data_IF_091273363703
#
_entry.id   IF_091273363703
#
_cell.length_a   1.000
_cell.length_b   1.000
_cell.length_c   1.000
_cell.angle_alpha   90.00
_cell.angle_beta   90.00
_cell.angle_gamma   90.00
#
_symmetry.space_group_name_H-M   'P 1'
#
loop_
_entity.id
_entity.type
_entity.pdbx_description
1 polymer ?
#
# COMPACT_ATOMS: atom_id res chain seq x y z
N UNK A 1 45.83 -20.15 -11.78
CA UNK A 1 44.81 -19.96 -12.54
C UNK A 1 43.30 -20.06 -11.71
N UNK A 2 43.07 -18.79 -11.61
CA UNK A 2 41.73 -18.33 -10.37
C UNK A 2 40.42 -18.45 -11.13
N UNK A 3 39.83 -19.11 -10.92
CA UNK A 3 38.06 -19.31 -11.00
C UNK A 3 37.39 -18.60 -10.61
N UNK A 4 36.99 -17.20 -11.42
CA UNK A 4 36.14 -16.02 -11.71
C UNK A 4 34.63 -16.98 -12.02
N UNK A 5 33.77 -17.63 -11.56
CA UNK A 5 32.56 -17.95 -10.98
C UNK A 5 32.14 -17.13 -10.61
N UNK A 6 31.26 -15.78 -10.73
CA UNK A 6 30.25 -14.94 -10.48
C UNK A 6 28.95 -15.85 -10.69
N UNK A 7 28.67 -17.04 -9.87
CA UNK A 7 27.30 -17.38 -10.25
C UNK A 7 26.28 -16.80 -9.30
N UNK A 8 25.40 -16.22 -10.13
CA UNK A 8 23.89 -15.40 -9.21
C UNK A 8 23.38 -16.58 -8.98
N UNK A 9 23.52 -16.80 -7.50
CA UNK A 9 23.01 -18.09 -6.76
C UNK A 9 21.24 -17.36 -6.77
N UNK A 10 20.20 -18.69 -7.37
CA UNK A 10 19.27 -18.90 -8.00
C UNK A 10 18.47 -18.23 -6.28
N UNK A 11 18.00 -17.72 -6.08
CA UNK A 11 17.26 -17.74 -4.54
C UNK A 11 16.35 -18.44 -4.71
N UNK A 12 15.91 -20.01 -4.18
CA UNK A 12 14.56 -20.57 -4.72
C UNK A 12 13.97 -20.61 -3.03
N UNK A 13 14.42 -19.41 -2.28
CA UNK A 13 13.57 -19.17 -0.97
C UNK A 13 12.17 -17.96 -1.74
N UNK A 14 11.54 -18.17 -2.34
CA UNK A 14 10.49 -17.30 -2.95
C UNK A 14 9.42 -17.45 -1.75
N UNK A 15 9.14 -15.84 -1.22
CA UNK A 15 8.08 -15.59 -0.51
C UNK A 15 6.86 -15.07 -1.00
N UNK A 16 5.83 -15.95 -1.29
CA UNK A 16 4.53 -15.58 -2.16
C UNK A 16 3.68 -14.67 -0.81
N UNK A 17 2.98 -13.90 -1.38
CA UNK A 17 1.94 -12.98 -0.32
C UNK A 17 1.14 -14.11 0.42
N UNK A 18 0.25 -15.32 -0.53
CA UNK A 18 -0.01 -16.16 0.54
C UNK A 18 0.93 -16.29 1.95
N UNK A 19 2.07 -16.73 1.28
CA UNK A 19 2.90 -17.35 2.66
C UNK A 19 3.94 -15.79 3.88
N UNK A 20 3.50 -14.87 2.90
CA UNK A 20 3.39 -14.16 3.74
C UNK A 20 2.37 -13.65 5.07
N UNK A 21 1.70 -13.74 4.31
CA UNK A 21 0.42 -13.69 5.37
C UNK A 21 0.26 -14.58 6.22
N UNK A 22 0.62 -16.09 5.99
CA UNK A 22 0.47 -17.42 6.83
C UNK A 22 1.46 -17.14 7.95
N UNK A 23 2.99 -16.81 7.40
CA UNK A 23 3.99 -16.13 8.04
C UNK A 23 3.54 -15.29 9.61
N UNK A 24 3.38 -14.05 9.29
CA UNK A 24 2.83 -12.70 9.95
C UNK A 24 1.30 -13.35 10.83
N UNK A 25 0.77 -13.86 10.36
CA UNK A 25 -0.44 -14.94 11.29
C UNK A 25 0.15 -15.64 12.26
N UNK A 26 1.46 -16.63 12.04
CA UNK A 26 1.82 -17.16 13.21
C UNK A 26 2.88 -16.44 14.38
N UNK A 27 3.22 -15.04 13.63
CA UNK A 27 4.10 -14.10 14.95
C UNK A 27 3.08 -13.83 15.91
N UNK A 28 1.95 -13.49 15.49
CA UNK A 28 0.62 -13.23 16.52
C UNK A 28 0.46 -14.20 17.35
N UNK A 29 0.62 -13.89 18.64
CA UNK A 29 0.43 -14.98 19.88
C UNK A 29 -1.36 -14.93 19.82
N UNK A 30 -2.08 -14.95 19.19
CA UNK A 30 -3.53 -14.85 19.83
C UNK A 30 -4.23 -15.69 18.44
N UNK A 31 -2.98 -15.75 17.44
CA UNK A 31 -3.52 -16.40 16.00
C UNK A 31 -3.33 -18.09 15.75
N UNK A 32 -4.05 -18.99 16.35
CA UNK A 32 -3.68 -20.40 15.36
C UNK A 32 -4.38 -20.44 14.52
N UNK A 33 -3.41 -20.70 13.56
CA UNK A 33 -4.04 -21.54 12.29
C UNK A 33 -4.41 -23.02 12.12
N UNK A 34 -5.94 -22.83 12.25
CA UNK A 34 -6.27 -23.94 12.69
C UNK A 34 -7.47 -24.32 11.16
N UNK A 35 -6.79 -24.96 10.39
CA UNK A 35 -7.77 -25.64 9.02
C UNK A 35 -9.27 -26.11 9.26
N UNK A 36 -9.56 -26.14 10.43
CA UNK A 36 -11.18 -26.62 11.09
C UNK A 36 -11.96 -25.73 11.16
N UNK A 37 -13.22 -25.91 10.65
CA UNK A 37 -14.36 -24.65 10.90
C UNK A 37 -14.97 -25.39 12.18
N UNK A 38 -14.40 -24.59 13.66
CA UNK A 38 -14.84 -24.54 14.53
C UNK A 38 -15.46 -22.56 14.69
N UNK A 39 -16.69 -22.50 15.40
CA UNK A 39 -17.07 -20.99 15.61
C UNK A 39 -16.48 -20.40 16.70
N UNK A 40 -15.25 -19.82 17.15
CA UNK A 40 -15.06 -19.46 18.44
C UNK A 40 -14.35 -18.16 18.01
N UNK A 41 -13.89 -17.44 19.33
CA UNK A 41 -13.37 -15.70 18.82
C UNK A 41 -11.91 -16.30 18.25
N UNK A 42 -11.60 -17.29 17.91
CA UNK A 42 -10.12 -17.51 17.18
C UNK A 42 -10.39 -17.51 15.95
N UNK A 43 -11.84 -16.96 15.23
CA UNK A 43 -11.97 -16.87 13.51
C UNK A 43 -11.55 -15.76 12.94
N UNK A 44 -10.80 -14.59 13.52
CA UNK A 44 -10.73 -13.25 12.84
C UNK A 44 -9.97 -13.17 12.18
N UNK A 45 -8.75 -13.72 12.33
CA UNK A 45 -7.33 -13.92 11.69
C UNK A 45 -7.19 -14.75 9.95
N UNK A 46 -8.34 -15.71 10.27
CA UNK A 46 -8.62 -16.55 9.35
C UNK A 46 -9.89 -16.21 8.77
N UNK A 47 -10.32 -14.91 8.59
CA UNK A 47 -11.33 -14.11 7.80
C UNK A 47 -10.33 -13.30 7.20
N UNK A 48 -9.61 -12.55 7.80
CA UNK A 48 -8.68 -11.82 6.91
C UNK A 48 -8.07 -11.71 6.25
N UNK A 49 -7.54 -13.50 6.00
CA UNK A 49 -6.78 -14.42 4.90
C UNK A 49 -7.91 -14.39 3.93
N UNK A 50 -8.68 -15.28 3.92
CA UNK A 50 -9.58 -15.21 2.96
C UNK A 50 -10.05 -13.82 2.30
N UNK A 51 -10.42 -13.05 2.97
CA UNK A 51 -10.57 -11.83 3.08
C UNK A 51 -9.56 -11.15 1.53
N UNK A 52 -8.19 -11.38 1.49
CA UNK A 52 -6.79 -11.07 1.42
C UNK A 52 -6.68 -11.99 -0.14
N UNK A 53 -7.12 -13.30 -0.02
CA UNK A 53 -7.01 -13.93 -0.76
C UNK A 53 -8.18 -13.59 -2.32
N UNK A 54 -9.02 -13.06 -1.53
CA UNK A 54 -10.12 -12.95 -2.29
C UNK A 54 -9.72 -11.56 -3.42
N UNK A 55 -9.10 -10.27 -2.57
CA UNK A 55 -8.70 -8.94 -2.92
C UNK A 55 -8.00 -9.88 -4.10
N UNK A 56 -6.76 -11.13 -3.62
CA UNK A 56 -5.99 -10.99 -4.36
C UNK A 56 -6.25 -11.99 -6.27
N UNK A 57 -6.89 -12.12 -5.78
CA UNK A 57 -7.89 -12.78 -7.25
C UNK A 57 -8.38 -11.58 -7.86
N UNK A 58 -8.76 -10.83 -7.53
CA UNK A 58 -9.98 -9.74 -7.88
C UNK A 58 -8.49 -8.54 -8.28
N UNK A 59 -7.27 -8.52 -8.02
CA UNK A 59 -6.26 -7.76 -8.78
C UNK A 59 -5.45 -8.63 -9.29
N UNK A 60 -5.40 -9.76 -9.60
CA UNK A 60 -4.95 -10.72 -11.10
C UNK A 60 -5.49 -10.50 -12.20
N UNK A 61 -7.19 -11.07 -11.62
CA UNK A 61 -8.17 -11.05 -12.80
C UNK A 61 -8.04 -9.04 -13.35
N UNK A 62 -8.10 -8.28 -12.88
CA UNK A 62 -8.10 -7.01 -13.35
C UNK A 62 -6.85 -6.70 -14.28
N UNK A 63 -5.84 -6.81 -13.68
CA UNK A 63 -4.21 -6.75 -14.17
C UNK A 63 -4.40 -7.79 -15.41
N UNK A 64 -5.46 -8.86 -15.74
CA UNK A 64 -5.51 -9.46 -16.60
C UNK A 64 -6.14 -8.67 -18.26
N UNK A 65 -7.21 -8.20 -17.43
CA UNK A 65 -8.34 -7.72 -18.38
C UNK A 65 -7.53 -6.31 -18.86
N UNK A 66 -6.74 -5.33 -17.81
CA UNK A 66 -6.25 -4.27 -18.22
C UNK A 66 -5.08 -4.61 -19.12
N UNK A 67 -4.14 -5.45 -19.06
CA UNK A 67 -3.47 -5.91 -20.18
C UNK A 67 -3.87 -6.46 -21.74
N UNK A 68 -5.09 -6.61 -21.38
CA UNK A 68 -5.84 -7.53 -22.74
C UNK A 68 -6.72 -6.23 -23.25
N UNK A 69 -7.20 -5.12 -22.41
CA UNK A 69 -8.04 -4.14 -22.85
C UNK A 69 -8.02 -3.92 -24.42
N UNK A 70 -7.10 -3.37 -24.90
CA UNK A 70 -6.87 -2.87 -26.60
C UNK A 70 -7.37 -4.01 -27.30
N UNK A 71 -6.65 -5.37 -26.91
CA UNK A 71 -7.00 -6.66 -27.78
C UNK A 71 -8.29 -7.06 -27.72
N UNK A 72 -8.90 -7.02 -26.60
CA UNK A 72 -10.49 -7.27 -26.46
C UNK A 72 -11.46 -6.56 -26.63
N UNK A 73 -11.04 -5.25 -27.16
CA UNK A 73 -11.96 -3.66 -27.27
C UNK A 73 -12.74 -3.59 -26.74
N UNK A 74 -11.87 -3.26 -24.80
CA UNK A 74 -12.60 -3.03 -23.85
C UNK A 74 -12.64 -1.82 -23.72
N UNK A 75 -11.63 -1.03 -24.40
CA UNK A 75 -11.44 0.25 -24.56
C UNK A 75 -13.02 1.13 -25.03
N UNK A 76 -12.82 2.22 -24.18
CA UNK A 76 -14.09 3.47 -24.61
C UNK A 76 -15.08 3.35 -23.11
N UNK A 77 -16.47 4.23 -23.99
CA UNK A 77 -17.18 4.23 -22.69
C UNK A 77 -18.33 3.01 -22.76
N UNK A 78 -18.93 2.80 -21.74
CA UNK A 78 -20.09 1.81 -21.09
C UNK A 78 -21.55 2.23 -21.55
N UNK A 79 -21.61 3.41 -22.04
CA UNK A 79 -22.75 4.27 -22.29
C UNK A 79 -23.17 4.83 -20.76
N UNK A 80 -22.64 4.28 -19.77
CA UNK A 80 -23.11 5.16 -18.70
C UNK A 80 -22.83 6.43 -17.88
N UNK A 81 -23.07 7.62 -16.79
CA UNK A 81 -22.21 8.03 -16.35
C UNK A 81 -22.01 8.14 -15.03
N UNK A 82 -20.95 7.71 -13.78
CA UNK A 82 -20.92 7.48 -12.40
C UNK A 82 -21.84 8.65 -11.98
N UNK A 83 -22.29 8.15 -10.69
CA UNK A 83 -23.24 9.28 -9.13
C UNK A 83 -21.50 10.57 -9.27
N UNK A 84 -20.77 9.68 -9.49
CA UNK A 84 -19.33 11.27 -9.49
C UNK A 84 -19.47 11.91 -10.95
N UNK A 85 -19.99 12.18 -11.51
CA UNK A 85 -20.53 12.60 -13.26
C UNK A 85 -18.92 12.33 -13.86
N UNK A 86 -18.26 11.36 -13.21
CA UNK A 86 -16.88 10.89 -14.69
C UNK A 86 -17.71 9.65 -15.90
N UNK A 87 -17.31 9.81 -17.39
CA UNK A 87 -17.85 8.83 -17.46
C UNK A 87 -17.29 7.51 -17.42
N UNK A 88 -18.57 6.25 -17.18
CA UNK A 88 -17.89 4.97 -17.14
C UNK A 88 -17.51 4.16 -18.31
N UNK A 89 -16.32 3.88 -18.06
CA UNK A 89 -15.42 3.07 -19.43
C UNK A 89 -16.32 1.41 -18.80
N UNK A 90 -15.93 0.68 -19.93
CA UNK A 90 -16.14 -0.94 -19.97
C UNK A 90 -15.50 -1.82 -19.31
N UNK A 91 -14.22 -1.15 -18.99
CA UNK A 91 -13.55 -1.89 -17.94
C UNK A 91 -13.62 -1.30 -16.09
N UNK A 92 -14.07 -0.30 -16.14
CA UNK A 92 -14.97 -0.10 -14.82
C UNK A 92 -15.29 -0.95 -14.04
N UNK A 93 -16.61 -0.96 -15.19
CA UNK A 93 -18.01 -1.88 -14.94
C UNK A 93 -17.24 -2.89 -14.83
N UNK A 94 -16.34 -3.86 -15.10
CA UNK A 94 -15.90 -5.18 -15.47
C UNK A 94 -15.07 -5.61 -14.11
N UNK A 95 -14.16 -4.76 -13.78
CA UNK A 95 -13.51 -4.46 -12.91
C UNK A 95 -14.39 -3.96 -11.14
N UNK A 96 -15.16 -3.76 -11.21
CA UNK A 96 -16.57 -3.37 -9.97
C UNK A 96 -16.81 -4.77 -10.21
N UNK A 97 -17.30 -5.18 -11.48
CA UNK A 97 -18.14 -6.43 -11.21
C UNK A 97 -17.00 -7.93 -10.47
N UNK A 98 -15.90 -7.98 -10.99
CA UNK A 98 -15.19 -8.59 -10.68
C UNK A 98 -14.94 -9.03 -9.14
N UNK A 99 -14.57 -7.14 -8.22
CA UNK A 99 -14.21 -6.96 -7.08
C UNK A 99 -15.55 -7.49 -6.48
N UNK A 100 -16.78 -6.92 -6.54
CA UNK A 100 -17.69 -7.29 -5.70
C UNK A 100 -18.05 -8.75 -5.52
N UNK A 101 -18.10 -9.72 -6.78
CA UNK A 101 -17.96 -11.44 -6.95
C UNK A 101 -17.45 -11.67 -5.95
N UNK A 102 -15.68 -11.53 -6.09
CA UNK A 102 -14.67 -11.68 -5.26
C UNK A 102 -15.22 -11.53 -3.87
N UNK A 103 -15.11 -10.59 -3.52
CA UNK A 103 -15.74 -9.90 -2.26
C UNK A 103 -17.36 -10.58 -1.28
N UNK A 104 -18.19 -10.93 -2.39
CA UNK A 104 -18.98 -12.05 -2.06
C UNK A 104 -18.79 -13.04 -1.82
N UNK A 105 -17.89 -13.75 -2.62
CA UNK A 105 -17.71 -14.91 -2.30
C UNK A 105 -16.64 -15.89 -1.43
N UNK A 106 -15.98 -14.29 -0.50
CA UNK A 106 -14.87 -14.61 0.28
C UNK A 106 -16.22 -14.93 1.88
N UNK A 107 -16.92 -14.13 1.54
CA UNK A 107 -18.06 -14.76 3.15
C UNK A 107 -17.38 -13.97 4.15
N UNK A 108 -16.65 -12.84 3.92
CA UNK A 108 -16.04 -12.50 5.31
C UNK A 108 -16.35 -10.92 4.85
N UNK A 109 -16.82 -10.51 4.07
CA UNK A 109 -17.28 -9.16 3.69
C UNK A 109 -18.55 -8.92 3.88
N UNK A 110 -19.09 -8.02 4.87
CA UNK A 110 -20.40 -8.14 5.60
C UNK A 110 -21.29 -7.17 4.42
N UNK A 111 -20.22 -5.50 4.07
CA UNK A 111 -20.51 -4.28 3.38
C UNK A 111 -19.72 -3.98 2.51
N UNK A 112 -19.93 -3.22 1.48
CA UNK A 112 -18.80 -2.97 0.61
C UNK A 112 -19.19 -1.50 -0.24
N UNK A 113 -18.27 -0.93 0.02
CA UNK A 113 -18.80 0.32 -0.99
C UNK A 113 -17.35 0.84 -2.15
N UNK A 114 -18.20 0.57 -2.95
CA UNK A 114 -17.44 1.10 -4.19
C UNK A 114 -17.66 2.52 -4.86
N UNK A 115 -16.63 3.10 -5.21
CA UNK A 115 -16.60 4.18 -6.31
C UNK A 115 -17.46 4.31 -7.19
N UNK A 116 -17.91 3.34 -7.73
CA UNK A 116 -18.71 2.74 -9.39
C UNK A 116 -20.53 2.66 -8.78
N UNK A 117 -20.85 2.17 -7.39
CA UNK A 117 -21.88 1.97 -7.04
C UNK A 117 -22.62 3.13 -5.98
N UNK A 118 -23.65 3.80 -6.44
CA UNK A 118 -24.53 4.76 -5.72
C UNK A 118 -24.64 4.30 -4.56
N UNK A 119 -25.01 3.20 -4.14
CA UNK A 119 -25.56 2.58 -3.15
C UNK A 119 -24.71 1.67 -2.47
N UNK A 120 -24.58 1.26 -1.07
CA UNK A 120 -23.63 0.20 -0.05
C UNK A 120 -24.40 -0.86 -0.34
N UNK A 121 -23.44 -1.81 -0.75
CA UNK A 121 -23.46 -3.22 -1.10
C UNK A 121 -23.32 -4.10 0.16
N UNK A 122 -25.12 -5.01 0.56
CA UNK A 122 -25.24 -5.20 1.49
C UNK A 122 -24.89 -7.23 1.09
N UNK A 123 -24.14 -7.60 1.60
CA UNK A 123 -23.80 -9.20 1.33
C UNK A 123 -24.68 -10.41 2.59
N UNK A 124 -25.89 -10.17 2.65
CA UNK A 124 -27.22 -10.77 3.07
C UNK A 124 -26.33 -12.30 3.60
N UNK A 125 -26.05 -12.60 2.30
CA UNK A 125 -25.63 -14.53 3.35
C UNK A 125 -24.12 -14.66 3.59
N UNK A 126 -23.36 -13.15 4.65
CA UNK A 126 -22.33 -13.65 4.91
C UNK A 126 -22.42 -13.66 6.33
N UNK A 127 -23.09 -14.90 6.95
CA UNK A 127 -23.06 -15.18 8.27
C UNK A 127 -22.33 -15.15 9.10
N UNK A 128 -21.97 -14.27 9.90
CA UNK A 128 -20.50 -14.06 10.96
C UNK A 128 -19.42 -13.09 10.22
N UNK A 129 -19.68 -12.29 9.17
CA UNK A 129 -18.97 -11.09 8.11
C UNK A 129 -18.75 -10.66 9.68
N UNK A 130 -17.46 -10.43 9.54
CA UNK A 130 -16.91 -9.12 10.32
C UNK A 130 -15.80 -8.04 9.45
N UNK A 131 -15.75 -7.58 8.34
CA UNK A 131 -15.25 -6.58 8.30
C UNK A 131 -16.39 -5.66 6.53
N UNK A 132 -15.74 -4.57 6.46
CA UNK A 132 -16.41 -3.75 5.65
C UNK A 132 -15.31 -3.21 4.87
N UNK A 133 -15.77 -3.13 3.54
CA UNK A 133 -14.42 -2.85 2.37
C UNK A 133 -14.65 -1.76 1.83
N UNK A 134 -13.86 -0.47 1.88
CA UNK A 134 -13.92 0.12 0.92
C UNK A 134 -13.04 -0.06 -0.14
N UNK A 135 -13.51 0.50 -1.50
CA UNK A 135 -12.71 0.29 -3.02
C UNK A 135 -12.74 1.64 -3.83
N UNK A 136 -12.05 1.61 -4.72
CA UNK A 136 -11.90 2.41 -5.85
C UNK A 136 -11.11 1.48 -6.68
N UNK A 137 -12.02 0.30 -7.63
CA UNK A 137 -11.71 -0.77 -8.66
C UNK A 137 -10.70 -0.42 -9.37
N UNK A 138 -10.79 1.28 -10.25
CA UNK A 138 -10.24 1.28 -11.34
C UNK A 138 -9.50 2.94 -11.09
N UNK A 139 -8.33 3.60 -10.36
CA UNK A 139 -7.75 4.47 -9.81
C UNK A 139 -7.48 5.36 -11.25
N UNK A 140 -7.86 6.18 -11.96
CA UNK A 140 -6.93 7.24 -12.94
C UNK A 140 -7.96 6.24 -14.18
N UNK A 141 -9.10 5.80 -14.45
CA UNK A 141 -9.49 5.08 -15.36
C UNK A 141 -9.75 5.77 -16.63
N UNK A 142 -9.47 7.40 -16.46
CA UNK A 142 -9.10 8.58 -17.50
C UNK A 142 -8.22 8.23 -18.62
N UNK A 143 -7.05 7.83 -18.01
CA UNK A 143 -5.74 7.34 -18.43
C UNK A 143 -5.22 5.63 -19.48
N UNK A 144 -6.57 5.26 -18.81
CA UNK A 144 -6.41 3.73 -19.71
C UNK A 144 -6.46 3.47 -21.25
N UNK A 145 -6.74 4.68 -22.04
CA UNK A 145 -7.05 4.76 -23.22
C UNK A 145 -5.21 4.99 -23.84
N UNK A 146 -4.85 5.89 -22.90
CA UNK A 146 -3.75 5.84 -23.06
C UNK A 146 -2.49 5.49 -23.37
N UNK A 147 -2.88 4.14 -22.31
CA UNK A 147 -1.96 3.03 -21.89
C UNK A 147 -1.02 3.38 -20.72
N UNK A 148 -1.32 4.37 -19.75
CA UNK A 148 -0.39 5.06 -19.10
C UNK A 148 -1.26 3.95 -17.78
N UNK A 149 -0.07 4.09 -16.43
CA UNK A 149 -1.02 3.37 -15.27
C UNK A 149 -1.78 3.97 -14.60
N UNK A 150 -2.84 2.88 -14.00
CA UNK A 150 -3.53 2.78 -13.14
C UNK A 150 -3.86 1.82 -12.47
N UNK A 151 -4.72 1.82 -11.21
CA UNK A 151 -4.68 1.22 -10.12
C UNK A 151 -5.73 0.63 -9.58
N UNK A 152 -6.16 -0.05 -8.33
CA UNK A 152 -7.30 -0.44 -7.91
C UNK A 152 -6.53 -0.04 -5.91
N UNK A 153 -7.66 0.42 -5.74
CA UNK A 153 -7.39 0.99 -3.84
C UNK A 153 -8.27 0.09 -3.20
N UNK A 154 -7.91 0.03 -1.78
CA UNK A 154 -8.68 -0.79 -0.55
C UNK A 154 -8.38 -0.51 0.37
N UNK A 155 -9.64 -0.42 1.22
CA UNK A 155 -9.60 -0.12 2.69
C UNK A 155 -10.56 -1.11 3.58
N UNK A 156 -10.08 -1.79 4.39
CA UNK A 156 -10.41 -2.65 5.02
C UNK A 156 -10.92 -2.27 6.64
N UNK A 157 -12.13 -2.00 7.10
CA UNK A 157 -12.67 -1.54 8.36
C UNK A 157 -13.32 -2.66 9.13
N UNK A 158 -13.00 -2.92 10.31
CA UNK A 158 -13.55 -3.85 10.76
C UNK A 158 -14.69 -3.50 11.67
N UNK A 159 -15.93 -4.51 11.52
CA UNK A 159 -17.52 -4.34 12.25
C UNK A 159 -17.21 -4.82 13.72
N UNK A 160 -18.39 -4.31 14.73
CA UNK A 160 -18.55 -4.53 15.85
C UNK A 160 -19.36 -5.57 15.78
N UNK A 161 -19.24 -6.18 16.94
CA UNK A 161 -19.40 -7.69 17.16
C UNK A 161 -20.99 -7.93 17.39
N UNK A 162 -21.57 -9.06 16.52
CA UNK A 162 -22.93 -9.13 16.12
C UNK A 162 -23.74 -7.97 15.05
N UNK A 163 -22.68 -6.93 14.69
CA UNK A 163 -23.42 -6.13 13.56
C UNK A 163 -23.79 -6.84 11.98
N UNK A 164 -24.38 -6.62 11.71
CA UNK A 164 -24.89 -7.09 9.98
C UNK A 164 -24.48 -5.76 9.21
N UNK A 165 -23.74 -5.04 9.65
CA UNK A 165 -23.08 -4.13 9.05
C UNK A 165 -23.89 -2.51 8.92
N UNK A 166 -24.39 -1.87 9.17
CA UNK A 166 -25.11 -0.21 8.95
C UNK A 166 -23.99 0.70 8.15
N UNK A 167 -24.29 1.94 7.64
CA UNK A 167 -24.27 2.74 6.82
C UNK A 167 -22.97 3.62 7.63
N UNK A 168 -23.82 3.59 9.10
CA UNK A 168 -22.37 4.30 10.18
C UNK A 168 -21.29 3.41 10.52
N UNK A 169 -21.28 2.04 10.34
CA UNK A 169 -20.10 1.61 10.88
C UNK A 169 -19.21 1.34 9.48
N UNK A 170 -19.22 2.00 8.05
CA UNK A 170 -18.08 2.48 7.57
C UNK A 170 -17.59 4.05 7.50
N UNK A 171 -18.80 4.74 7.84
CA UNK A 171 -18.97 6.21 7.93
C UNK A 171 -17.34 6.66 9.27
N UNK A 172 -16.56 5.86 9.28
CA UNK A 172 -15.51 5.65 10.26
C UNK A 172 -14.14 7.03 10.36
N UNK A 173 -13.45 7.47 11.22
CA UNK A 173 -12.48 7.98 10.52
C UNK A 173 -11.30 7.08 10.16
N UNK A 174 -10.07 7.01 8.91
CA UNK A 174 -9.34 6.40 8.15
C UNK A 174 -8.76 5.78 9.38
N UNK A 175 -8.25 6.44 10.57
CA UNK A 175 -7.79 5.79 11.97
C UNK A 175 -8.23 4.70 12.47
N UNK A 176 -9.08 4.28 12.14
CA UNK A 176 -9.77 3.30 12.27
C UNK A 176 -9.35 1.98 11.43
N UNK A 177 -9.09 2.28 9.99
CA UNK A 177 -8.70 0.85 9.16
C UNK A 177 -7.85 0.26 9.60
N UNK A 178 -7.92 -1.37 9.39
CA UNK A 178 -7.42 -2.47 10.13
C UNK A 178 -6.15 -2.87 8.97
N UNK A 179 -6.54 -2.55 7.68
CA UNK A 179 -5.23 -2.82 6.77
C UNK A 179 -6.00 -2.01 5.11
N UNK A 180 -4.77 -1.45 4.78
CA UNK A 180 -5.48 -1.12 3.14
C UNK A 180 -3.91 -1.04 2.44
N UNK A 181 -4.14 -0.95 1.52
CA UNK A 181 -3.09 -0.79 0.15
C UNK A 181 -3.80 -0.45 -1.22
N UNK A 182 -3.19 -0.53 -2.08
CA UNK A 182 -3.36 -0.56 -3.59
C UNK A 182 -2.85 -1.49 -4.53
N UNK A 183 -3.24 -1.79 -5.60
CA UNK A 183 -2.56 -2.00 -6.67
C UNK A 183 -2.02 -1.39 -7.89
N UNK A 184 -0.59 -1.02 -7.63
CA UNK A 184 -0.79 -0.56 -9.25
C UNK A 184 -0.44 -1.46 -10.48
N UNK A 185 -1.23 -1.50 -11.79
CA UNK A 185 -0.71 -1.90 -12.96
C UNK A 185 -0.38 -0.60 -14.20
N UNK A 186 1.80 -0.79 -14.08
CA UNK A 186 1.91 -0.48 -14.38
C UNK A 186 2.55 -1.40 -15.61
N UNK A 187 4.16 -1.49 -15.87
CA UNK A 187 4.95 -1.82 -16.51
C UNK A 187 4.61 -3.61 -16.10
N UNK A 188 4.58 -3.62 -14.56
CA UNK A 188 3.96 -4.26 -14.25
C UNK A 188 2.85 -4.63 -12.48
N UNK A 189 2.20 -5.80 -12.57
CA UNK A 189 1.40 -5.04 -11.30
C UNK A 189 2.11 -5.03 -9.98
N UNK A 190 1.76 -4.22 -9.11
CA UNK A 190 2.28 -4.03 -7.90
C UNK A 190 1.42 -3.77 -6.27
N UNK A 191 1.28 -4.63 -5.89
CA UNK A 191 0.28 -4.68 -4.51
C UNK A 191 1.31 -4.01 -3.38
N UNK A 192 1.13 -3.09 -2.91
CA UNK A 192 1.18 -2.30 -1.87
C UNK A 192 0.27 -2.68 -0.85
N UNK A 193 0.81 -3.48 0.14
CA UNK A 193 -0.26 -3.67 1.76
C UNK A 193 0.23 -3.12 2.90
N UNK A 194 -0.82 -2.59 3.91
CA UNK A 194 -0.43 -2.47 4.91
C UNK A 194 -1.35 -3.18 6.39
N UNK A 195 -0.74 -3.20 7.37
CA UNK A 195 -2.15 -3.38 8.12
C UNK A 195 -1.87 -2.62 9.45
N UNK A 196 -2.74 -1.99 9.97
CA UNK A 196 -2.56 -0.75 11.14
C UNK A 196 -1.33 -1.15 12.35
N UNK A 197 -0.57 -0.40 12.06
CA UNK A 197 0.84 -0.49 13.05
C UNK A 197 1.69 -1.54 12.77
N UNK A 198 1.39 -1.77 11.41
CA UNK A 198 2.88 -2.76 10.68
C UNK A 198 3.58 -1.83 9.44
N UNK A 199 4.72 -2.77 8.91
CA UNK A 199 5.15 -2.31 7.69
C UNK A 199 4.37 -2.40 6.79
N UNK A 200 4.46 -1.60 5.99
CA UNK A 200 4.41 -1.26 4.27
C UNK A 200 5.13 -2.28 3.81
N UNK A 201 4.61 -3.20 2.94
CA UNK A 201 4.99 -4.47 1.89
C UNK A 201 4.87 -4.27 0.47
N UNK A 202 5.50 -4.42 -0.29
CA UNK A 202 5.64 -4.39 -2.01
C UNK A 202 5.57 -5.78 -2.59
N UNK A 203 4.64 -5.78 -3.19
CA UNK A 203 4.75 -7.57 -3.81
C UNK A 203 4.73 -7.23 -5.50
N UNK A 204 5.30 -8.03 -6.20
CA UNK A 204 5.22 -8.39 -7.42
C UNK A 204 4.65 -9.36 -8.23
N UNK A 205 3.66 -9.35 -9.06
CA UNK A 205 2.97 -10.21 -9.72
C UNK A 205 3.98 -10.75 -11.06
N UNK A 206 3.97 -12.20 -10.61
CA UNK A 206 4.89 -12.81 -11.77
C UNK A 206 3.39 -13.50 -12.41
N UNK A 207 3.69 -13.10 -13.85
CA UNK A 207 2.76 -13.75 -14.77
C UNK A 207 2.77 -14.90 -15.01
N UNK A 208 4.00 -15.78 -14.87
CA UNK A 208 3.93 -17.16 -15.23
C UNK A 208 3.25 -17.87 -14.24
N UNK A 209 3.89 -17.74 -13.17
CA UNK A 209 3.37 -18.58 -11.96
C UNK A 209 2.12 -17.92 -11.61
N UNK A 210 1.86 -17.14 -11.73
CA UNK A 210 0.50 -16.31 -11.09
C UNK A 210 0.16 -16.12 -9.46
N UNK A 211 1.36 -15.48 -9.40
CA UNK A 211 1.64 -15.15 -7.61
C UNK A 211 2.56 -14.20 -7.66
N UNK A 212 1.89 -13.21 -6.23
CA UNK A 212 1.96 -12.24 -5.94
C UNK A 212 3.64 -12.52 -4.84
N UNK A 213 4.63 -11.68 -5.39
CA UNK A 213 6.15 -12.64 -5.09
C UNK A 213 6.09 -11.03 -3.78
N UNK A 214 7.28 -11.13 -3.34
CA UNK A 214 7.30 -10.56 -2.14
C UNK A 214 8.68 -9.68 -2.20
N UNK A 215 8.57 -8.49 -3.03
CA UNK A 215 9.98 -7.72 -3.91
C UNK A 215 10.47 -6.54 -3.18
N UNK A 216 9.56 -5.98 -2.08
CA UNK A 216 9.70 -4.91 -1.42
C UNK A 216 9.31 -4.91 0.24
N UNK A 217 10.13 -5.66 0.59
CA UNK A 217 9.62 -6.27 2.25
C UNK A 217 10.18 -4.69 2.76
N UNK A 218 9.10 -4.22 3.85
CA UNK A 218 9.53 -3.16 4.87
C UNK A 218 9.53 -2.16 4.30
N UNK A 219 9.01 -1.42 3.12
CA UNK A 219 9.03 -0.43 2.67
C UNK A 219 9.10 0.88 2.88
N UNK A 220 9.69 2.19 3.33
CA UNK A 220 10.11 3.27 3.56
C UNK A 220 10.01 4.41 3.10
N UNK A 221 9.49 5.52 2.92
CA UNK A 221 9.80 6.91 2.38
C UNK A 221 10.94 7.34 2.47
N UNK A 222 11.88 8.26 1.45
CA UNK A 222 12.97 8.29 1.80
C UNK A 222 12.75 9.24 2.12
N UNK A 223 13.67 10.23 2.86
CA UNK A 223 13.51 11.46 4.08
C UNK A 223 13.21 12.63 3.43
N UNK A 224 14.07 12.61 2.14
CA UNK A 224 14.20 14.02 1.80
C UNK A 224 14.16 13.80 0.22
N UNK A 225 13.53 13.86 -0.73
CA UNK A 225 13.56 14.06 -2.43
C UNK A 225 12.78 15.03 -2.97
N UNK A 226 13.76 15.91 -4.04
CA UNK A 226 13.31 17.26 -4.52
C UNK A 226 12.15 16.55 -5.45
N UNK A 227 11.31 15.89 -5.20
CA UNK A 227 9.84 15.28 -6.14
C UNK A 227 8.69 16.13 -5.91
N UNK A 228 8.40 17.20 -6.96
CA UNK A 228 7.16 17.11 -6.55
C UNK A 228 5.69 16.85 -7.74
N UNK A 229 4.54 16.05 -6.84
CA UNK A 229 3.08 16.16 -7.86
C UNK A 229 2.01 16.59 -8.09
N UNK A 230 1.52 17.77 -9.02
CA UNK A 230 0.46 17.64 -8.72
C UNK A 230 0.03 18.51 -9.93
N UNK A 231 -1.13 18.60 -10.20
CA UNK A 231 -1.72 18.52 -11.87
C UNK A 231 -1.76 21.07 -11.62
N UNK A 232 -0.59 20.97 -11.93
CA UNK A 232 -0.04 22.82 -12.20
C UNK A 232 -1.16 22.94 -13.41
N UNK A 233 -2.32 22.63 -14.02
CA UNK A 233 -2.96 22.91 -14.90
C UNK A 233 -4.14 23.80 -14.09
N UNK A 234 -4.34 23.40 -12.81
CA UNK A 234 -5.19 24.05 -11.88
C UNK A 234 -4.66 25.23 -11.24
N UNK A 235 -3.06 25.65 -11.10
CA UNK A 235 -2.99 26.76 -10.74
C UNK A 235 -3.89 28.17 -10.56
N UNK A 236 -4.63 28.42 -11.72
CA UNK A 236 -5.52 29.61 -11.56
C UNK A 236 -6.12 29.42 -10.87
N UNK A 237 -6.67 28.10 -9.98
CA UNK A 237 -8.19 27.87 -9.51
C UNK A 237 -7.18 27.72 -8.05
N UNK A 238 -6.12 27.65 -7.76
CA UNK A 238 -5.43 27.67 -6.37
C UNK A 238 -6.00 28.83 -5.73
N UNK A 239 -5.65 28.37 -4.29
CA UNK A 239 -5.37 29.15 -3.26
C UNK A 239 -4.09 30.30 -3.18
N UNK A 240 -4.06 31.47 -2.91
CA UNK A 240 -2.17 32.03 -2.96
C UNK A 240 -1.11 31.40 -2.07
N UNK A 241 -1.87 30.63 -0.83
CA UNK A 241 -0.29 29.64 -0.30
C UNK A 241 -0.29 28.65 -0.61
N UNK A 242 -0.93 27.97 -1.52
CA UNK A 242 -0.35 26.68 -2.51
C UNK A 242 -0.08 27.27 -3.72
N UNK A 243 -0.34 28.09 -4.34
CA UNK A 243 0.31 28.63 -5.57
C UNK A 243 1.89 29.21 -4.76
N UNK A 244 2.16 29.93 -3.90
CA UNK A 244 3.19 30.46 -3.06
C UNK A 244 4.14 29.34 -2.66
N UNK A 245 3.51 28.10 -2.13
CA UNK A 245 3.91 27.00 -1.67
C UNK A 245 5.08 26.25 -2.75
N UNK A 246 3.97 25.99 -4.06
CA UNK A 246 4.56 25.19 -5.33
C UNK A 246 5.68 25.89 -6.33
N UNK A 247 5.43 27.76 -5.96
CA UNK A 247 6.14 28.61 -7.19
C UNK A 247 7.56 28.04 -5.76
N UNK A 248 7.37 28.12 -4.46
CA UNK A 248 9.05 28.38 -4.17
C UNK A 248 9.45 26.71 -4.05
N UNK A 249 9.07 25.76 -4.58
CA UNK A 249 9.82 24.35 -4.89
C UNK A 249 10.49 24.62 -6.44
N UNK A 250 10.00 25.81 -7.06
CA UNK A 250 10.97 25.64 -8.62
C UNK A 250 12.09 26.47 -8.78
N UNK A 251 11.80 27.29 -7.26
CA UNK A 251 13.13 28.17 -6.99
C UNK A 251 14.38 27.12 -6.55
N UNK A 252 15.66 27.31 -7.05
CA UNK A 252 16.84 26.52 -6.64
C UNK A 252 17.06 26.36 -5.16
N UNK A 253 16.89 25.48 -4.24
CA UNK A 253 17.12 25.35 -3.36
C UNK A 253 18.53 25.25 -2.60
N UNK A 254 18.99 24.92 -1.30
CA UNK A 254 20.06 25.21 -0.72
C UNK A 254 21.60 24.46 -1.44
N UNK A 255 21.19 23.39 -2.19
CA UNK A 255 22.04 22.46 -3.26
C UNK A 255 22.04 22.97 -4.98
N UNK A 256 21.08 23.91 -5.12
CA UNK A 256 21.24 24.97 -5.99
C UNK A 256 20.11 24.41 -7.35
N UNK A 257 19.67 23.42 -6.75
CA UNK A 257 18.41 22.70 -7.86
C UNK A 257 17.34 22.42 -7.33
N UNK A 258 16.53 22.89 -8.20
CA UNK A 258 14.60 22.85 -8.01
C UNK A 258 14.69 21.67 -7.90
N UNK A 259 13.16 21.47 -7.55
CA UNK A 259 13.04 20.02 -7.39
C UNK A 259 12.02 19.65 -8.36
N UNK A 260 12.21 18.54 -8.98
CA UNK A 260 11.65 17.64 -10.33
C UNK A 260 10.60 18.04 -10.19
N UNK A 261 9.49 18.37 -11.02
CA UNK A 261 7.77 18.26 -11.57
C UNK A 261 7.38 17.20 -12.05
N UNK A 262 7.11 15.90 -11.41
CA UNK A 262 6.63 14.48 -12.45
C UNK A 262 4.75 14.36 -11.56
N UNK A 263 3.84 14.51 -12.69
CA UNK A 263 2.66 14.26 -12.91
C UNK A 263 2.40 13.40 -13.54
N UNK A 264 1.70 11.75 -13.18
CA UNK A 264 1.35 10.80 -14.06
C UNK A 264 0.00 10.74 -14.20
N UNK A 265 -0.71 11.55 -13.20
CA UNK A 265 -2.42 11.62 -13.72
C UNK A 265 -3.34 10.64 -12.74
N UNK A 266 -2.74 9.41 -12.39
CA UNK A 266 -3.03 8.85 -11.65
C UNK A 266 -2.40 8.57 -9.99
N UNK A 267 -3.85 8.61 -9.24
CA UNK A 267 -3.62 8.80 -7.77
C UNK A 267 -2.15 7.53 -7.79
N UNK A 268 -2.30 6.50 -7.51
CA UNK A 268 -1.66 4.93 -6.96
C UNK A 268 -0.70 5.47 -7.55
N UNK A 269 0.04 5.55 -9.35
CA UNK A 269 1.01 5.49 -10.01
C UNK A 269 1.76 6.86 -9.11
N UNK A 270 1.30 7.98 -9.06
CA UNK A 270 1.69 9.02 -7.91
C UNK A 270 2.44 9.01 -7.13
N UNK A 271 1.63 8.06 -6.18
CA UNK A 271 1.55 7.50 -4.49
C UNK A 271 2.63 6.03 -5.04
N UNK A 272 2.39 5.56 -5.67
CA UNK A 272 3.57 4.21 -5.85
C UNK A 272 4.87 5.42 -5.61
N UNK A 273 5.43 5.74 -6.82
CA UNK A 273 6.56 6.79 -6.92
C UNK A 273 7.14 7.57 -5.76
N UNK A 274 5.92 8.39 -4.94
CA UNK A 274 6.19 8.67 -3.50
C UNK A 274 6.97 7.99 -2.48
N UNK A 275 6.10 6.64 -2.35
CA UNK A 275 6.71 5.98 -1.55
C UNK A 275 7.56 5.36 -1.70
N UNK A 276 8.44 5.00 -2.76
CA UNK A 276 9.74 4.50 -3.23
C UNK A 276 11.11 5.81 -3.37
N UNK A 277 10.27 6.45 -3.94
CA UNK A 277 11.19 7.66 -4.05
C UNK A 277 11.61 8.78 -3.35
N UNK A 278 10.30 9.27 -2.37
CA UNK A 278 10.18 10.42 -1.58
C UNK A 278 9.48 11.14 -2.59
N UNK A 279 9.29 12.48 -1.87
CA UNK A 279 8.80 13.64 -2.16
C UNK A 279 7.57 14.14 -1.70
N UNK A 280 6.94 14.75 -2.54
CA UNK A 280 5.19 14.57 -2.14
C UNK A 280 4.25 14.88 -3.36
N UNK A 281 3.12 14.30 -2.77
CA UNK A 281 2.12 14.16 -4.03
C UNK A 281 0.94 15.08 -3.52
N UNK A 282 0.35 15.59 -4.10
CA UNK A 282 -0.43 16.44 -3.59
C UNK A 282 -1.26 16.80 -4.72
N UNK A 283 -2.69 17.27 -4.29
CA UNK A 283 -4.20 17.24 -4.72
C UNK A 283 -4.73 18.20 -3.99
N UNK A 284 -4.45 19.62 -4.34
CA UNK A 284 -4.88 20.32 -2.99
C UNK A 284 -6.48 21.22 -3.69
N UNK A 285 -7.25 21.53 -2.44
CA UNK A 285 -8.69 22.09 -2.88
C UNK A 285 -8.59 23.69 -3.70
N UNK A 286 -9.48 23.63 -4.82
CA UNK A 286 -8.78 24.96 -5.87
C UNK A 286 -10.83 25.60 -5.37
N UNK A 287 -10.95 26.62 -6.15
CA UNK A 287 -12.35 27.14 -6.35
C UNK A 287 -13.44 26.53 -7.30
N UNK A 288 -12.69 25.38 -7.92
CA UNK A 288 -14.05 24.60 -8.41
C UNK A 288 -14.76 23.07 -7.60
N UNK A 289 -13.36 22.92 -6.84
CA UNK A 289 -13.63 21.92 -6.03
C UNK A 289 -13.14 22.19 -4.42
N UNK A 290 -13.85 23.00 -3.76
CA UNK A 290 -13.18 23.68 -2.69
C UNK A 290 -13.44 22.32 -1.74
N UNK A 291 -13.64 20.94 -1.62
CA UNK A 291 -13.35 20.04 -0.75
C UNK A 291 -12.50 18.99 -1.38
N UNK A 292 -11.63 19.56 -2.49
CA UNK A 292 -10.61 18.91 -2.98
C UNK A 292 -11.44 17.33 -4.15
N UNK A 293 -11.15 16.96 -4.83
CA UNK A 293 -11.46 16.11 -5.86
C UNK A 293 -11.43 14.79 -5.59
N UNK A 294 -10.32 14.23 -4.29
CA UNK A 294 -10.34 12.51 -4.12
C UNK A 294 -11.31 12.58 -2.80
N UNK A 295 -11.68 11.76 -2.72
CA UNK A 295 -12.89 10.65 -1.73
C UNK A 295 -12.44 10.14 -1.03
N UNK A 296 -12.75 10.47 0.12
CA UNK A 296 -12.20 10.29 1.51
C UNK A 296 -11.99 8.59 1.92
N UNK A 297 -13.16 7.81 1.88
CA UNK A 297 -13.91 6.48 1.76
C UNK A 297 -12.37 5.72 1.77
N UNK A 298 -12.42 5.58 0.16
CA UNK A 298 -11.92 4.76 -0.72
C UNK A 298 -10.57 5.37 -1.43
N UNK A 299 -10.14 6.65 -1.66
CA UNK A 299 -8.74 6.82 -2.07
C UNK A 299 -7.86 7.77 -0.84
N UNK A 300 -8.53 8.46 -0.13
CA UNK A 300 -7.45 9.33 1.03
C UNK A 300 -7.66 8.27 2.45
N UNK A 301 -8.09 8.10 2.61
CA UNK A 301 -7.87 7.02 3.95
C UNK A 301 -7.09 6.02 3.64
N UNK A 302 -7.15 5.09 2.86
CA UNK A 302 -6.02 3.92 2.44
C UNK A 302 -4.82 4.57 2.11
N UNK A 303 -4.85 5.59 1.49
CA UNK A 303 -3.16 6.03 0.93
C UNK A 303 -3.07 6.37 2.27
N UNK A 304 -3.51 7.57 3.33
CA UNK A 304 -3.00 7.98 3.91
C UNK A 304 -2.72 7.30 5.18
N UNK A 305 -2.82 5.95 5.29
CA UNK A 305 -2.52 5.31 6.40
C UNK A 305 -1.26 3.76 5.83
N UNK A 306 -1.22 3.64 4.28
CA UNK A 306 0.09 3.05 3.84
C UNK A 306 1.64 4.31 4.33
N UNK A 307 1.47 5.73 3.87
CA UNK A 307 2.12 6.76 3.81
C UNK A 307 2.76 6.81 5.36
N UNK A 308 1.77 6.88 6.21
CA UNK A 308 1.92 6.95 8.08
C UNK A 308 2.68 5.94 8.00
N UNK A 309 2.27 4.62 7.86
CA UNK A 309 3.04 3.16 8.26
C UNK A 309 4.55 3.19 7.54
N UNK A 310 4.61 3.95 6.14
CA UNK A 310 5.92 4.14 5.67
C UNK A 310 6.87 4.92 5.93
N UNK A 311 6.22 5.99 7.00
CA UNK A 311 7.18 6.84 7.57
C UNK A 311 7.42 6.70 8.93
N UNK A 312 6.90 5.49 9.47
CA UNK A 312 7.06 5.39 10.66
C UNK A 312 8.39 4.36 11.06
N UNK A 313 8.88 4.90 12.14
CA UNK A 313 10.35 3.93 12.53
C UNK A 313 10.46 2.91 12.95
N UNK A 314 11.13 1.81 12.94
CA UNK A 314 10.97 0.70 13.64
C UNK A 314 11.32 1.41 15.16
N UNK A 315 9.76 0.82 15.99
CA UNK A 315 10.23 0.30 17.33
C UNK A 315 11.66 -0.57 17.86
N UNK A 316 11.78 -0.39 19.01
CA UNK A 316 13.22 -1.12 19.28
C UNK A 316 13.47 -2.25 19.14
N UNK A 317 12.25 -3.23 18.78
CA UNK A 317 11.84 -4.75 18.51
C UNK A 317 12.28 -5.06 17.05
N UNK A 318 12.31 -4.25 16.45
CA UNK A 318 12.59 -4.01 14.69
C UNK A 318 13.97 -3.96 14.50
N UNK A 319 14.72 -3.26 15.43
CA UNK A 319 15.90 -3.03 14.93
C UNK A 319 17.08 -4.01 15.56
N UNK A 320 16.53 -4.94 16.48
CA UNK A 320 17.03 -6.04 16.44
C UNK A 320 17.04 -6.93 15.43
N UNK A 321 15.86 -7.19 14.89
CA UNK A 321 15.61 -8.13 13.80
C UNK A 321 16.55 -7.94 12.90
N UNK A 322 16.69 -6.77 12.31
CA UNK A 322 17.01 -5.90 10.97
C UNK A 322 18.33 -6.28 10.98
N UNK A 323 19.11 -6.09 12.61
CA UNK A 323 20.41 -6.24 12.49
C UNK A 323 20.62 -8.01 12.56
N UNK A 324 20.02 -8.79 12.78
CA UNK A 324 20.38 -10.10 13.19
C UNK A 324 20.53 -10.79 11.60
N UNK A 325 19.48 -10.15 10.43
CA UNK A 325 19.67 -10.61 9.35
C UNK A 325 20.75 -9.99 8.49
N UNK A 326 21.51 -8.79 8.77
CA UNK A 326 22.42 -8.23 8.05
C UNK A 326 23.66 -8.71 8.22
N UNK A 327 24.04 -9.67 9.44
CA UNK A 327 25.38 -10.10 9.47
C UNK A 327 25.69 -11.33 9.30
N UNK A 328 27.02 -11.76 8.45
CA UNK A 328 27.67 -13.14 8.25
C UNK A 328 27.98 -13.46 9.61
N UNK A 329 27.71 -14.54 10.16
CA UNK A 329 28.20 -14.84 11.73
C UNK A 329 29.32 -15.08 11.32
N UNK A 330 30.55 -14.34 11.97
CA UNK A 330 31.83 -14.25 11.92
C UNK A 330 32.50 -15.37 12.84
N UNK A 331 32.99 -16.94 11.98
CA UNK A 331 33.49 -17.72 12.93
C UNK A 331 34.29 -17.23 14.38
N UNK A 332 34.40 -17.73 15.34
CA UNK A 332 35.33 -17.34 17.03
C UNK A 332 36.53 -17.62 15.70
N UNK A 333 37.62 -17.01 15.92
CA UNK A 333 38.77 -17.11 15.80
C UNK A 333 39.46 -17.33 17.19
N UNK A 334 40.51 -18.40 17.43
CA UNK A 334 41.45 -18.72 18.82
C UNK A 334 41.51 -17.67 19.49
N UNK A 335 41.66 -17.39 20.80
CA UNK A 335 42.22 -16.63 21.94
C UNK A 335 43.74 -17.12 21.85
N UNK A 336 44.47 -16.02 21.36
CA UNK A 336 45.79 -15.46 22.15
C UNK A 336 45.67 -15.19 23.98
N UNK A 337 46.30 -15.63 24.54
CA UNK A 337 46.02 -15.10 25.45
C UNK A 337 47.97 -14.35 25.70
N UNK A 338 48.00 -13.16 25.87
CA UNK A 338 49.30 -12.38 26.74
C UNK A 338 48.85 -11.09 27.15
N UNK A 339 49.50 -11.98 28.52
CA UNK A 339 49.62 -11.50 29.72
C UNK A 339 50.14 -9.70 30.01
N UNK A 340 49.62 -9.02 30.44
CA UNK A 340 50.25 -8.02 31.48
C UNK A 340 50.79 -6.85 31.01
N UNK A 341 50.28 -5.76 31.35
CA UNK A 341 51.23 -4.57 32.50
C UNK A 341 50.01 -3.45 32.90
N UNK A 342 50.19 -3.19 33.61
CA UNK A 342 49.89 -1.98 34.45
C UNK A 342 50.08 -0.64 33.93
N UNK A 343 49.00 0.46 33.97
CA UNK A 343 49.17 1.82 34.30
C UNK A 343 48.21 2.40 34.28
N UNK A 344 48.49 2.95 35.81
CA UNK A 344 46.99 4.13 36.28
C UNK A 344 47.74 5.26 36.12
N UNK A 345 46.41 6.41 35.61
CA UNK A 345 46.73 7.07 36.32
C UNK A 345 45.04 9.14 35.96
N UNK A 346 44.14 9.00 36.28
CA UNK A 346 43.69 10.26 36.96
C UNK A 346 43.49 11.03 35.66
N UNK A 347 42.19 10.84 35.47
CA UNK A 347 41.00 12.37 35.40
C UNK A 347 39.79 12.48 35.01
N UNK A 348 38.86 12.08 35.81
CA UNK A 348 37.23 12.42 35.62
C UNK A 348 36.97 13.66 35.29
N UNK A 349 36.14 14.08 33.90
CA UNK A 349 35.47 14.76 33.86
C UNK A 349 34.33 14.84 32.73
N UNK A 350 33.14 14.50 32.93
CA UNK A 350 31.89 14.85 32.19
C UNK A 350 31.75 15.82 31.73
N UNK A 351 31.30 16.10 30.03
CA UNK A 351 30.89 17.20 30.07
C UNK A 351 29.26 17.13 29.19
N UNK A 352 28.05 17.65 29.40
CA UNK A 352 27.10 17.55 28.69
C UNK A 352 26.72 18.16 27.41
N UNK A 353 26.56 17.34 26.61
CA UNK A 353 26.48 17.89 25.09
C UNK A 353 24.63 18.11 24.82
N UNK A 354 24.63 19.28 24.72
CA UNK A 354 23.55 20.24 23.87
C UNK A 354 23.08 19.79 22.74
N UNK A 355 21.59 19.15 22.84
CA UNK A 355 21.02 19.05 21.38
C UNK A 355 20.68 20.04 20.52
N UNK A 356 21.16 19.98 19.54
CA UNK A 356 20.48 20.91 18.15
C UNK A 356 20.00 19.67 17.28
#
# INVERSE_FOLDING_TARGET
MAENGNGEKVNTNIVTLTRFLNEEQVKHKEASGDFTCVPSPRSQLTAQFLLCHALQFSFKSIAYYIRRATLVNLTGLAGSSNSTGDDQKKLDVISNDLFIEAMRSSGKCALLVSEEEDEIIYFKNAEGARYAVACDPIDGSSNLDAGVSVGTIFAVHKLPEGSTGTKEDILKPGTELVAAGFTMYGASAQLVLTMKDSSVNGFTLDNGIGEFILTHPNMRIPRARAIYSVNEGNSLYWQKPTVDYFNSLKTAQADGKPYSSRYIGSMVADAYRTLLYGGIFAYPADKKSPKGKLRILYECAPMALVFENGDRRPGPRQQHEAHARGRPRAHPRPRRHLHGQLGRDRKGQAVPQVEL
#
